data_IF_726411832407
#
_entry.id   IF_726411832407
#
_cell.length_a   1.000
_cell.length_b   1.000
_cell.length_c   1.000
_cell.angle_alpha   90.00
_cell.angle_beta   90.00
_cell.angle_gamma   90.00
#
_symmetry.space_group_name_H-M   'P 1'
#
loop_
_entity.id
_entity.type
_entity.pdbx_description
1 polymer ?
#
# COMPACT_ATOMS: atom_id res chain seq x y z
N UNK A 1 47.86 -8.14 -5.54
CA UNK A 1 47.28 -7.50 -4.37
C UNK A 1 45.82 -6.14 -5.47
N UNK A 2 46.58 -5.86 -6.66
CA UNK A 2 45.58 -4.66 -7.15
C UNK A 2 44.13 -5.28 -7.18
N UNK A 3 43.74 -6.38 -7.62
CA UNK A 3 42.26 -7.19 -8.00
C UNK A 3 41.39 -7.16 -6.36
N UNK A 4 41.94 -7.01 -5.86
CA UNK A 4 41.56 -7.26 -3.99
C UNK A 4 41.07 -5.52 -4.20
N UNK A 5 42.01 -5.14 -4.10
CA UNK A 5 41.65 -2.81 -3.96
C UNK A 5 39.86 -2.73 -4.91
N UNK A 6 40.36 -3.04 -6.43
CA UNK A 6 39.66 -3.11 -7.01
C UNK A 6 37.82 -3.79 -6.47
N UNK A 7 37.86 -4.90 -6.08
CA UNK A 7 37.10 -5.41 -5.81
C UNK A 7 36.06 -4.92 -4.81
N UNK A 8 36.93 -4.55 -4.16
CA UNK A 8 36.60 -3.45 -2.67
C UNK A 8 35.91 -2.37 -3.58
N UNK A 9 36.68 -2.06 -4.10
CA UNK A 9 36.36 -0.40 -4.79
C UNK A 9 34.64 -0.47 -5.27
N UNK A 10 34.45 -1.76 -5.95
CA UNK A 10 33.02 -1.89 -6.83
C UNK A 10 32.22 -2.43 -6.03
N UNK A 11 32.71 -3.03 -4.74
CA UNK A 11 31.74 -3.33 -3.62
C UNK A 11 30.88 -1.82 -2.80
N UNK A 12 31.58 -0.70 -2.94
CA UNK A 12 31.31 0.25 -1.86
C UNK A 12 30.49 1.32 -3.12
N UNK A 13 31.28 1.00 -4.50
CA UNK A 13 29.86 1.65 -5.66
C UNK A 13 28.78 1.49 -5.90
N UNK A 14 28.94 -0.06 -5.52
CA UNK A 14 27.46 -0.57 -5.96
C UNK A 14 26.55 -0.85 -4.59
N UNK A 15 27.17 -0.31 -3.48
CA UNK A 15 26.48 -0.90 -2.06
C UNK A 15 25.66 0.13 -1.70
N UNK A 16 25.52 1.40 -1.91
CA UNK A 16 25.10 2.79 -1.92
C UNK A 16 23.59 2.98 -2.69
N UNK A 17 22.41 1.86 -2.20
CA UNK A 17 21.50 2.17 -2.96
C UNK A 17 20.24 1.69 -1.82
N UNK A 18 20.47 1.30 -0.91
CA UNK A 18 19.50 0.57 0.11
C UNK A 18 19.03 2.42 0.37
N UNK A 19 18.10 2.70 -0.49
CA UNK A 19 16.53 3.31 -0.37
C UNK A 19 15.53 3.28 0.88
N UNK A 20 15.67 2.96 1.72
CA UNK A 20 15.40 1.93 3.17
C UNK A 20 13.96 3.13 3.43
N UNK A 21 13.01 3.11 2.98
CA UNK A 21 11.92 4.70 3.60
C UNK A 21 12.79 5.77 3.50
N UNK A 22 13.15 6.47 2.43
CA UNK A 22 13.37 7.41 2.04
C UNK A 22 11.68 7.96 0.85
N UNK A 23 11.59 9.37 1.64
CA UNK A 23 10.19 10.21 0.98
C UNK A 23 10.98 10.20 -0.24
N UNK A 24 9.66 10.03 -1.74
CA UNK A 24 10.47 10.79 -2.96
C UNK A 24 10.99 12.06 -2.83
N UNK A 25 12.03 12.32 -3.62
CA UNK A 25 11.90 13.82 -3.88
C UNK A 25 11.31 14.82 -3.65
N UNK A 26 10.73 15.77 -3.25
CA UNK A 26 9.68 17.19 -3.40
C UNK A 26 8.59 16.42 -3.05
N UNK A 27 8.21 15.40 -2.53
CA UNK A 27 7.23 14.90 -1.41
C UNK A 27 7.08 15.38 -0.25
N UNK A 28 6.13 15.54 0.63
CA UNK A 28 6.21 15.26 1.61
C UNK A 28 5.11 14.32 2.24
N UNK A 29 4.88 13.27 3.51
CA UNK A 29 4.56 12.80 4.37
C UNK A 29 2.80 13.42 4.61
N UNK A 30 2.20 12.57 4.01
CA UNK A 30 0.41 12.67 4.51
C UNK A 30 0.17 11.37 5.21
N UNK A 31 -1.13 11.94 6.07
CA UNK A 31 -1.96 11.06 6.63
C UNK A 31 -2.87 10.07 5.82
N UNK A 32 -3.43 9.10 5.59
CA UNK A 32 -4.96 8.74 4.80
C UNK A 32 -5.66 8.13 5.70
N UNK A 33 -7.04 8.34 5.70
CA UNK A 33 -7.98 7.99 6.43
C UNK A 33 -9.27 7.09 5.40
N UNK A 34 -9.79 6.17 5.51
CA UNK A 34 -11.51 6.09 4.88
C UNK A 34 -12.30 6.20 5.81
N UNK A 35 -13.30 5.87 5.78
CA UNK A 35 -14.64 5.90 6.20
C UNK A 35 -15.52 5.29 5.18
N UNK A 36 -16.26 4.21 5.87
CA UNK A 36 -17.13 3.65 4.95
C UNK A 36 -18.77 3.92 5.83
N UNK A 37 -19.63 4.25 4.80
CA UNK A 37 -20.95 5.15 5.57
C UNK A 37 -22.18 3.96 4.68
N UNK A 38 -23.17 4.47 5.70
CA UNK A 38 -24.50 3.40 5.34
C UNK A 38 -24.21 2.01 5.47
N UNK A 39 -23.55 1.46 6.52
CA UNK A 39 -24.08 0.46 7.22
C UNK A 39 -25.26 0.24 7.88
N UNK A 40 -25.73 0.80 8.17
CA UNK A 40 -26.64 1.05 8.95
C UNK A 40 -28.08 0.23 8.04
N UNK A 41 -28.46 0.91 6.77
CA UNK A 41 -28.99 -0.15 5.06
C UNK A 41 -28.98 -1.03 5.31
N UNK A 42 -28.04 -2.15 6.22
CA UNK A 42 -27.83 -3.53 5.34
C UNK A 42 -27.55 -3.93 7.08
N UNK A 43 -28.77 -4.24 7.28
CA UNK A 43 -28.49 -4.96 8.92
C UNK A 43 -28.29 -7.05 9.30
N UNK A 44 -28.53 -7.42 7.96
CA UNK A 44 -27.96 -8.78 7.90
C UNK A 44 -26.35 -9.15 7.78
N UNK A 45 -25.81 -7.85 7.72
CA UNK A 45 -24.08 -7.90 7.35
C UNK A 45 -23.17 -7.34 8.44
N UNK A 46 -22.63 -7.88 8.73
CA UNK A 46 -20.73 -7.52 8.97
C UNK A 46 -20.01 -7.20 8.10
N UNK A 47 -19.87 -5.97 8.51
CA UNK A 47 -18.85 -5.11 7.33
C UNK A 47 -17.20 -5.41 7.78
N UNK A 48 -15.97 -5.94 6.97
CA UNK A 48 -14.80 -5.82 7.80
C UNK A 48 -13.93 -5.73 6.57
N UNK A 49 -12.90 -4.72 7.02
CA UNK A 49 -11.93 -3.98 5.98
C UNK A 49 -10.65 -4.82 6.44
N UNK A 50 -9.47 -5.47 5.46
CA UNK A 50 -8.37 -6.78 5.12
C UNK A 50 -8.13 -6.55 4.63
N UNK A 51 -6.77 -6.78 4.40
CA UNK A 51 -5.89 -6.34 4.99
C UNK A 51 -5.81 -4.79 5.25
N UNK A 52 -5.92 -4.59 6.78
CA UNK A 52 -5.46 -3.55 7.39
C UNK A 52 -3.92 -3.65 7.76
N UNK A 53 -2.85 -2.64 7.53
CA UNK A 53 -1.44 -2.93 8.83
C UNK A 53 -0.86 -1.80 9.31
N UNK A 54 -1.18 -1.38 10.18
CA UNK A 54 -1.02 -0.37 10.70
C UNK A 54 0.62 -0.29 11.49
N UNK A 55 1.42 -1.69 11.13
CA UNK A 55 2.62 -1.56 11.63
C UNK A 55 3.71 -0.66 11.20
N UNK A 56 4.57 0.07 11.46
CA UNK A 56 5.97 0.76 11.09
C UNK A 56 6.84 -0.16 11.48
N UNK A 57 7.02 -1.10 11.55
CA UNK A 57 8.63 -2.14 12.30
C UNK A 57 8.54 -3.61 11.52
N UNK A 58 7.01 -4.43 12.09
CA UNK A 58 7.19 -5.40 11.79
C UNK A 58 5.37 -5.79 11.31
N UNK A 59 5.42 -6.10 10.02
CA UNK A 59 4.29 -6.15 8.98
C UNK A 59 3.02 -7.10 9.93
N UNK A 60 1.89 -6.00 11.07
CA UNK A 60 0.70 -6.89 11.45
C UNK A 60 -0.51 -7.01 10.13
N UNK A 61 -0.36 -7.96 9.84
CA UNK A 61 -2.26 -8.26 9.19
C UNK A 61 -3.45 -8.11 9.89
N UNK A 62 -3.72 -6.78 10.00
CA UNK A 62 -4.88 -6.85 11.34
C UNK A 62 -5.99 -6.80 10.05
N UNK A 63 -7.44 -7.18 10.76
CA UNK A 63 -8.95 -6.89 9.92
C UNK A 63 -9.59 -5.82 10.88
N UNK A 64 -10.36 -4.92 10.59
CA UNK A 64 -11.14 -3.91 11.36
C UNK A 64 -12.49 -4.37 11.05
N UNK A 65 -13.35 -5.13 12.15
CA UNK A 65 -15.16 -4.49 11.69
C UNK A 65 -15.29 -3.02 11.56
N UNK A 66 -15.97 -2.68 10.40
CA UNK A 66 -16.33 -1.50 10.39
C UNK A 66 -17.24 -0.96 11.56
N UNK A 67 -17.78 0.38 11.73
CA UNK A 67 -18.95 0.41 12.41
C UNK A 67 -19.13 1.72 11.80
N UNK A 68 -20.61 2.48 11.88
CA UNK A 68 -21.22 3.73 11.47
C UNK A 68 -19.95 4.69 12.08
N UNK A 69 -19.21 5.98 11.46
CA UNK A 69 -18.82 6.57 11.69
C UNK A 69 -17.25 6.45 12.22
N UNK A 70 -16.61 5.44 12.08
CA UNK A 70 -15.66 4.91 12.20
C UNK A 70 -14.28 5.17 10.96
N UNK A 71 -13.59 6.08 11.90
CA UNK A 71 -12.31 6.56 10.53
C UNK A 71 -11.28 5.36 10.92
N UNK A 72 -10.81 4.47 9.81
CA UNK A 72 -9.48 3.45 9.73
C UNK A 72 -8.45 4.41 9.19
N UNK A 73 -7.24 4.53 10.28
CA UNK A 73 -6.53 5.44 9.45
C UNK A 73 -5.48 4.42 8.66
N UNK A 74 -4.52 4.27 7.40
CA UNK A 74 -3.59 3.71 7.24
C UNK A 74 -2.31 4.78 6.59
N UNK A 75 -1.39 3.25 7.47
CA UNK A 75 0.09 4.14 7.22
C UNK A 75 0.37 4.17 5.16
N UNK A 76 -0.61 3.14 4.44
CA UNK A 76 -0.56 3.16 3.03
C UNK A 76 1.14 2.63 2.67
N UNK A 77 1.90 1.97 3.43
CA UNK A 77 2.86 1.35 3.51
C UNK A 77 2.93 0.18 2.93
N UNK A 78 1.88 -0.69 3.78
CA UNK A 78 1.91 -2.17 3.62
C UNK A 78 0.03 -2.14 3.84
N UNK A 79 0.07 -3.15 2.48
CA UNK A 79 -1.52 -3.74 2.54
C UNK A 79 -2.27 -2.08 1.65
N UNK A 80 -3.61 -2.88 0.52
CA UNK A 80 -4.60 -2.30 0.41
C UNK A 80 -5.83 -3.13 0.58
N UNK A 81 -6.38 -2.12 1.69
CA UNK A 81 -7.64 -3.18 2.98
C UNK A 81 -9.05 -3.08 1.35
N UNK A 82 -9.41 -4.30 1.51
CA UNK A 82 -10.55 -4.60 0.53
C UNK A 82 -11.16 -4.83 1.51
N UNK A 83 -12.72 -4.34 1.15
CA UNK A 83 -13.78 -3.98 2.21
C UNK A 83 -14.59 -4.92 1.80
N UNK A 84 -15.17 -5.93 2.95
CA UNK A 84 -15.83 -7.49 3.21
C UNK A 84 -17.39 -7.10 3.40
N UNK A 85 -18.40 -7.89 3.30
CA UNK A 85 -19.84 -8.08 3.68
C UNK A 85 -19.54 -9.77 3.88
N UNK A 86 -19.84 -9.93 5.25
CA UNK A 86 -20.51 -11.16 5.44
C UNK A 86 -22.11 -11.02 6.24
N UNK A 87 -22.82 -12.24 5.79
CA UNK A 87 -24.00 -12.09 7.04
C UNK A 87 -23.87 -12.67 8.40
N UNK A 88 -24.77 -11.72 8.83
CA UNK A 88 -24.31 -12.33 10.30
C UNK A 88 -24.06 -13.36 10.76
N UNK A 89 -24.88 -14.41 10.52
CA UNK A 89 -25.30 -16.35 10.80
C UNK A 89 -23.86 -16.16 10.30
N UNK A 90 -22.86 -16.40 9.26
CA UNK A 90 -21.79 -16.67 9.17
C UNK A 90 -20.32 -16.37 9.75
N UNK A 91 -20.63 -15.12 10.60
CA UNK A 91 -19.60 -14.13 11.05
C UNK A 91 -18.98 -14.72 12.66
N UNK A 92 -18.54 -15.00 12.06
CA UNK A 92 -17.81 -15.58 13.92
C UNK A 92 -16.77 -14.22 14.69
N UNK A 93 -17.76 -13.37 15.12
CA UNK A 93 -16.78 -12.51 15.58
C UNK A 93 -15.49 -12.85 16.50
N UNK A 94 -15.78 -13.86 17.68
CA UNK A 94 -14.74 -14.06 18.31
C UNK A 94 -13.42 -15.06 17.88
N UNK A 95 -13.70 -15.74 16.72
CA UNK A 95 -12.92 -16.45 16.64
C UNK A 95 -11.49 -15.02 15.29
N UNK A 96 -12.88 -14.04 14.67
CA UNK A 96 -12.18 -12.97 13.87
C UNK A 96 -11.14 -12.34 14.73
N UNK A 97 -11.29 -11.90 16.30
CA UNK A 97 -10.98 -11.37 17.31
C UNK A 97 -10.34 -12.38 17.58
N UNK A 98 -9.61 -13.54 17.55
CA UNK A 98 -8.66 -14.07 18.24
C UNK A 98 -7.79 -14.49 17.49
N UNK A 99 -7.75 -13.86 15.58
CA UNK A 99 -7.06 -14.11 14.85
C UNK A 99 -6.23 -12.69 14.05
N UNK A 100 -6.97 -11.87 14.74
CA UNK A 100 -6.86 -10.49 14.85
C UNK A 100 -5.44 -10.03 15.35
N UNK A 101 -4.73 -8.94 14.77
CA UNK A 101 -3.80 -8.18 15.85
C UNK A 101 -2.68 -9.29 15.73
N UNK A 102 -2.02 -10.25 14.23
CA UNK A 102 -1.08 -10.91 14.44
C UNK A 102 0.06 -10.56 13.58
N UNK A 103 1.10 -10.48 14.09
CA UNK A 103 2.49 -10.56 13.24
C UNK A 103 2.86 -11.89 12.13
N UNK A 104 2.63 -11.11 11.02
CA UNK A 104 2.87 -11.85 9.68
C UNK A 104 3.46 -13.12 9.70
N UNK A 105 4.53 -13.43 10.76
CA UNK A 105 5.20 -14.55 11.16
C UNK A 105 4.91 -15.30 11.49
N UNK A 106 3.97 -15.25 12.49
CA UNK A 106 2.99 -16.31 13.18
C UNK A 106 1.80 -16.94 12.23
N UNK A 107 2.10 -18.57 12.68
CA UNK A 107 1.15 -19.59 12.07
C UNK A 107 -0.69 -19.03 12.06
N UNK A 108 -0.78 -18.22 12.60
CA UNK A 108 -2.34 -17.51 12.94
C UNK A 108 -2.43 -16.86 11.91
N UNK A 109 -1.63 -16.11 11.23
CA UNK A 109 -2.22 -15.05 10.51
C UNK A 109 -2.34 -15.63 8.93
N UNK A 110 -1.88 -16.82 8.75
CA UNK A 110 -2.75 -17.96 7.34
C UNK A 110 -3.58 -18.60 7.77
N UNK A 111 -4.12 -18.76 9.37
CA UNK A 111 -5.71 -18.75 10.12
C UNK A 111 -6.19 -17.77 9.31
N UNK A 112 -6.17 -16.63 9.72
CA UNK A 112 -6.81 -15.38 9.31
C UNK A 112 -7.33 -15.21 8.00
N UNK A 113 -6.14 -15.47 7.04
CA UNK A 113 -6.04 -15.33 6.06
C UNK A 113 -7.09 -16.20 5.29
N UNK A 114 -7.07 -17.52 5.73
CA UNK A 114 -7.98 -18.59 5.37
C UNK A 114 -9.63 -18.56 6.06
N UNK A 115 -10.18 -17.76 6.93
CA UNK A 115 -10.51 -17.45 7.32
C UNK A 115 -11.33 -16.62 6.24
N UNK A 116 -10.90 -15.32 6.22
CA UNK A 116 -11.31 -14.16 4.98
C UNK A 116 -11.42 -15.01 3.92
N UNK A 117 -10.48 -16.28 3.21
CA UNK A 117 -11.13 -16.73 2.32
C UNK A 117 -12.11 -17.64 2.00
N UNK A 118 -12.53 -18.36 2.57
CA UNK A 118 -13.23 -19.75 3.26
C UNK A 118 -14.63 -19.04 3.70
N UNK A 119 -14.77 -18.19 4.56
CA UNK A 119 -16.13 -17.81 4.77
C UNK A 119 -16.68 -17.01 3.35
N UNK A 120 -18.03 -16.87 3.52
CA UNK A 120 -18.88 -16.36 2.65
C UNK A 120 -18.60 -14.48 2.33
N UNK A 121 -17.75 -14.56 2.87
CA UNK A 121 -17.25 -13.07 2.75
C UNK A 121 -17.58 -12.68 1.00
N UNK A 122 -18.33 -11.38 0.77
CA UNK A 122 -18.58 -10.99 -0.37
C UNK A 122 -17.54 -9.69 -0.44
N UNK A 123 -16.74 -9.61 -1.43
CA UNK A 123 -15.40 -8.79 -1.35
C UNK A 123 -16.10 -7.61 -2.43
N UNK A 124 -15.32 -6.06 -2.16
CA UNK A 124 -15.74 -4.85 -2.94
C UNK A 124 -14.58 -4.48 -3.45
N UNK A 125 -14.76 -2.99 -3.19
CA UNK A 125 -13.21 -2.24 -4.06
C UNK A 125 -12.29 -2.23 -3.27
N UNK A 126 -11.36 -2.87 -3.86
CA UNK A 126 -9.68 -2.29 -3.03
C UNK A 126 -9.21 -0.47 -2.76
N UNK A 127 -9.50 -0.28 -1.49
CA UNK A 127 -9.02 0.92 -1.19
C UNK A 127 -7.13 1.11 -1.42
N UNK A 128 -7.44 1.94 -2.31
CA UNK A 128 -5.74 2.75 -2.74
C UNK A 128 -5.51 3.66 -2.43
N UNK A 129 -4.46 3.71 -1.66
CA UNK A 129 -4.03 5.31 -0.89
C UNK A 129 -2.37 5.37 -0.93
N UNK A 130 -2.48 6.89 -0.60
CA UNK A 130 -1.12 7.41 -0.94
C UNK A 130 -0.54 7.68 0.38
N UNK A 131 0.29 7.58 0.93
CA UNK A 131 1.12 8.32 1.80
C UNK A 131 2.11 9.69 1.86
N UNK A 132 1.87 9.54 0.56
CA UNK A 132 2.82 11.30 0.37
C UNK A 132 2.19 12.11 -0.73
N UNK A 133 2.09 13.25 -0.56
CA UNK A 133 1.75 14.29 -1.33
C UNK A 133 2.97 15.26 -1.93
N UNK A 134 2.86 16.23 -2.90
CA UNK A 134 3.77 17.43 -3.40
C UNK A 134 4.40 18.07 -2.16
N UNK A 135 5.02 18.86 -2.21
CA UNK A 135 5.67 19.03 -0.67
C UNK A 135 5.37 20.35 -0.39
N UNK A 136 4.84 21.11 -1.47
CA UNK A 136 3.81 22.29 -1.30
C UNK A 136 2.70 22.54 -1.29
N UNK A 137 2.16 20.72 -1.39
CA UNK A 137 0.15 20.84 -0.91
C UNK A 137 0.20 21.40 0.57
N UNK A 138 -1.55 22.25 0.35
CA UNK A 138 -1.35 22.82 2.04
C UNK A 138 -1.93 21.84 2.76
N UNK A 139 -2.63 20.52 2.13
CA UNK A 139 -3.00 19.44 3.00
C UNK A 139 -1.80 18.86 3.38
N UNK A 140 -2.00 17.72 4.90
CA UNK A 140 -1.18 17.20 5.61
C UNK A 140 -2.11 15.56 5.94
N UNK A 141 -3.77 15.48 5.37
CA UNK A 141 -4.62 14.33 6.09
C UNK A 141 -5.41 14.48 4.67
N UNK A 142 -6.22 13.38 4.16
CA UNK A 142 -6.75 12.57 3.17
C UNK A 142 -7.58 11.97 3.73
N UNK A 143 -8.72 11.71 3.76
CA UNK A 143 -9.99 11.34 4.30
C UNK A 143 -10.76 10.37 3.20
N UNK A 144 -10.81 9.78 3.26
CA UNK A 144 -12.07 9.47 1.69
C UNK A 144 -13.47 8.62 2.29
N UNK A 145 -14.28 9.21 1.97
CA UNK A 145 -15.69 8.61 2.11
C UNK A 145 -16.40 7.33 1.12
N UNK A 146 -16.65 6.94 1.47
CA UNK A 146 -17.28 4.98 0.71
C UNK A 146 -18.14 5.46 1.22
N UNK A 147 -19.30 4.95 0.40
CA UNK A 147 -20.56 4.54 0.69
C UNK A 147 -21.26 2.76 0.14
N UNK A 148 -21.67 1.95 1.23
CA UNK A 148 -22.13 1.43 0.36
C UNK A 148 -23.62 1.26 -0.23
N UNK A 149 -23.23 1.07 -1.77
CA UNK A 149 -24.60 1.20 -2.45
C UNK A 149 -25.36 0.26 -2.58
N UNK A 150 -25.33 -0.86 -3.21
CA UNK A 150 -25.52 -2.23 -3.13
C UNK A 150 -24.83 -3.41 -2.55
N UNK A 151 -25.62 -4.92 -1.71
CA UNK A 151 -25.34 -6.19 -1.38
C UNK A 151 -26.16 -7.16 -2.44
N UNK A 152 -25.07 -7.81 -3.26
CA UNK A 152 -26.14 -8.90 -4.20
C UNK A 152 -25.16 -10.10 -3.37
N UNK A 153 -25.96 -11.12 -4.26
CA UNK A 153 -25.62 -12.78 -3.75
C UNK A 153 -23.84 -12.45 -3.72
N UNK A 154 -23.13 -12.31 -4.56
CA UNK A 154 -21.50 -12.43 -4.55
C UNK A 154 -20.99 -11.24 -4.89
N UNK A 155 -21.30 -10.18 -4.97
CA UNK A 155 -20.79 -8.61 -5.23
C UNK A 155 -21.53 -7.29 -4.05
N UNK A 156 -20.68 -6.58 -3.64
CA UNK A 156 -20.97 -5.91 -3.05
C UNK A 156 -20.25 -4.00 -3.41
N UNK A 157 -21.14 -2.95 -3.79
CA UNK A 157 -21.13 -2.09 -4.56
C UNK A 157 -20.40 -1.35 -3.47
N UNK A 158 -19.48 -0.79 -3.68
CA UNK A 158 -18.95 0.50 -2.63
C UNK A 158 -18.36 1.73 -3.55
N UNK A 159 -19.03 3.09 -3.28
CA UNK A 159 -18.59 4.08 -4.51
C UNK A 159 -17.85 5.20 -3.56
N UNK A 160 -16.67 5.86 -3.79
CA UNK A 160 -15.69 7.00 -3.35
C UNK A 160 -17.17 8.05 -3.44
N UNK A 161 -17.65 8.54 -2.24
CA UNK A 161 -18.74 9.98 -2.43
C UNK A 161 -17.72 11.09 -2.25
N UNK A 162 -16.68 11.20 -1.02
CA UNK A 162 -16.13 12.32 -1.05
C UNK A 162 -14.40 12.22 -0.70
N UNK A 163 -13.87 12.97 -0.87
CA UNK A 163 -12.32 13.09 -0.16
C UNK A 163 -11.87 14.34 -0.04
N UNK A 164 -11.73 14.04 1.60
CA UNK A 164 -11.58 15.85 2.35
C UNK A 164 -9.90 15.29 2.33
N UNK A 165 -9.18 16.93 2.22
CA UNK A 165 -8.20 17.15 2.33
C UNK A 165 -8.16 18.12 3.65
N UNK A 166 -7.18 17.97 4.71
CA UNK A 166 -7.10 18.44 5.88
C UNK A 166 -6.09 19.23 6.38
N UNK A 167 -5.53 20.27 6.47
CA UNK A 167 -4.42 20.71 7.24
C UNK A 167 -4.04 20.35 8.50
N UNK A 168 -3.06 20.86 8.98
CA UNK A 168 -2.29 20.12 10.28
C UNK A 168 -2.86 20.07 11.65
N UNK A 169 -4.19 21.21 11.73
CA UNK A 169 -5.10 21.49 12.80
C UNK A 169 -6.52 20.43 12.39
N UNK A 170 -6.49 19.76 11.29
CA UNK A 170 -7.45 18.84 10.19
C UNK A 170 -8.74 19.92 10.38
N UNK A 171 -8.47 21.06 9.83
CA UNK A 171 -9.50 21.53 9.36
C UNK A 171 -9.36 21.25 7.69
N UNK A 172 -10.77 21.33 7.20
CA UNK A 172 -11.20 20.79 5.69
C UNK A 172 -10.64 21.78 4.78
N UNK A 173 -9.98 21.58 4.11
CA UNK A 173 -9.72 22.61 3.03
C UNK A 173 -10.05 22.04 1.44
N UNK A 174 -10.54 23.24 0.59
CA UNK A 174 -10.95 22.88 -0.58
C UNK A 174 -9.63 21.71 -1.59
N UNK A 175 -10.18 21.35 -2.18
CA UNK A 175 -9.52 20.26 -3.29
C UNK A 175 -8.78 21.02 -4.19
N UNK A 176 -9.33 22.12 -4.78
CA UNK A 176 -8.84 23.54 -5.59
C UNK A 176 -8.10 24.24 -4.92
N UNK A 177 -7.88 24.74 -3.72
CA UNK A 177 -6.24 25.46 -2.78
C UNK A 177 -5.60 24.43 -2.32
N UNK A 178 -6.07 22.58 -2.35
CA UNK A 178 -5.11 21.70 -2.14
C UNK A 178 -3.79 21.34 -2.98
N UNK A 179 -4.06 21.97 -4.25
CA UNK A 179 -2.68 22.51 -5.06
C UNK A 179 -2.19 23.66 -4.94
N UNK A 180 -0.55 23.12 -4.65
CA UNK A 180 0.00 24.71 -5.32
C UNK A 180 0.11 24.49 -6.73
N UNK A 181 0.12 25.47 -7.28
CA UNK A 181 -0.42 26.35 -7.87
C UNK A 181 0.61 25.73 -9.67
N UNK A 182 0.66 24.62 -9.83
CA UNK A 182 0.73 23.54 -11.03
C UNK A 182 -0.40 22.99 -11.68
N UNK A 183 -0.77 23.40 -12.47
CA UNK A 183 -1.49 23.05 -13.54
C UNK A 183 -1.37 21.58 -13.83
N UNK A 184 -2.22 20.77 -13.58
CA UNK A 184 -2.31 19.20 -14.15
C UNK A 184 -2.07 19.55 -15.72
N UNK A 185 -0.98 18.71 -16.61
CA UNK A 185 -0.61 17.88 -17.62
C UNK A 185 -0.77 16.52 -17.01
N UNK A 186 -2.11 15.95 -17.42
CA UNK A 186 -2.73 14.56 -17.38
C UNK A 186 -1.24 13.77 -17.63
N UNK A 187 -0.85 12.68 -17.31
CA UNK A 187 -0.65 11.24 -18.29
C UNK A 187 0.60 10.72 -17.83
N UNK A 188 0.28 9.18 -17.06
CA UNK A 188 1.16 8.06 -17.21
C UNK A 188 1.82 7.70 -16.11
N UNK A 189 1.96 6.76 -15.81
CA UNK A 189 3.47 6.12 -14.69
C UNK A 189 4.89 5.69 -15.32
N UNK A 190 5.44 6.82 -15.45
CA UNK A 190 6.42 7.42 -15.71
C UNK A 190 8.05 7.13 -14.67
N UNK A 191 7.94 5.97 -13.94
CA UNK A 191 8.64 5.55 -12.70
C UNK A 191 8.90 4.41 -12.99
N UNK A 192 9.10 3.21 -13.87
CA UNK A 192 9.24 2.25 -14.21
C UNK A 192 10.65 2.16 -15.25
N UNK A 193 11.09 3.32 -15.84
CA UNK A 193 12.07 3.21 -16.56
C UNK A 193 13.90 3.10 -15.79
N UNK A 194 13.70 3.87 -14.69
CA UNK A 194 14.67 3.92 -14.10
C UNK A 194 15.44 2.44 -13.77
N UNK A 195 14.27 1.79 -12.97
CA UNK A 195 14.46 0.49 -12.41
C UNK A 195 15.01 -0.49 -13.06
N UNK A 196 14.63 -0.37 -14.37
CA UNK A 196 14.89 -1.56 -15.31
C UNK A 196 16.90 -0.56 -16.13
N UNK A 197 16.96 0.86 -16.29
CA UNK A 197 18.59 1.03 -16.08
C UNK A 197 19.43 0.05 -15.32
N UNK A 198 19.08 0.28 -13.95
CA UNK A 198 19.73 -0.48 -12.96
C UNK A 198 20.22 -1.41 -13.01
N UNK A 199 19.44 -2.65 -13.38
CA UNK A 199 19.60 -3.88 -13.75
C UNK A 199 20.20 -4.41 -15.37
N UNK A 200 20.15 -3.23 -16.21
CA UNK A 200 20.51 -3.77 -17.17
C UNK A 200 22.12 -3.22 -17.49
N UNK A 201 22.36 -2.32 -16.79
CA UNK A 201 23.61 -2.18 -16.83
C UNK A 201 25.20 -3.41 -16.10
N UNK A 202 24.14 -3.94 -15.19
CA UNK A 202 25.10 -4.50 -14.44
C UNK A 202 25.28 -5.84 -15.43
N UNK A 203 24.67 -6.04 -16.30
CA UNK A 203 24.18 -7.49 -16.89
C UNK A 203 24.81 -7.17 -18.18
N UNK A 204 24.62 -5.93 -18.77
CA UNK A 204 25.58 -5.65 -20.01
C UNK A 204 27.22 -5.77 -19.43
N UNK A 205 27.56 -5.15 -18.56
CA UNK A 205 29.13 -5.32 -18.09
C UNK A 205 29.57 -6.61 -17.57
N UNK A 206 28.60 -7.76 -17.05
CA UNK A 206 28.93 -9.00 -16.59
C UNK A 206 29.25 -9.86 -18.57
N UNK A 207 28.59 -9.79 -19.57
CA UNK A 207 28.51 -10.25 -20.39
C UNK A 207 29.78 -9.60 -21.35
N UNK A 208 30.09 -8.25 -21.21
CA UNK A 208 31.37 -8.02 -21.67
C UNK A 208 32.90 -8.64 -20.61
N UNK A 209 32.77 -8.41 -19.18
CA UNK A 209 33.56 -9.33 -19.15
C UNK A 209 33.86 -10.69 -19.14
N UNK A 210 33.08 -11.39 -19.40
CA UNK A 210 32.66 -13.07 -19.54
C UNK A 210 33.00 -12.95 -21.04
N UNK A 211 33.00 -12.37 -22.37
CA UNK A 211 33.04 -12.10 -23.59
C UNK A 211 34.80 -12.12 -23.49
N UNK A 212 35.65 -11.15 -22.79
CA UNK A 212 36.70 -10.57 -22.67
C UNK A 212 37.65 -12.13 -22.52
N UNK A 213 36.68 -12.85 -21.65
CA UNK A 213 37.45 -13.81 -20.24
C UNK A 213 37.87 -15.22 -22.03
N UNK A 214 36.49 -15.47 -22.22
CA UNK A 214 36.22 -16.26 -23.37
C UNK A 214 36.88 -16.01 -24.48
N UNK A 215 37.56 -15.06 -24.71
CA UNK A 215 38.21 -14.77 -26.06
C UNK A 215 39.63 -14.70 -25.46
N UNK A 216 39.98 -14.46 -24.44
CA UNK A 216 41.88 -14.57 -24.35
C UNK A 216 42.38 -16.21 -23.77
N UNK A 217 40.53 -17.20 -23.35
CA UNK A 217 41.37 -18.53 -23.26
C UNK A 217 41.00 -19.23 -24.35
N UNK A 218 40.56 -18.77 -25.24
CA UNK A 218 40.52 -19.38 -26.88
C UNK A 218 41.62 -18.80 -27.39
N UNK A 219 42.46 -18.26 -27.14
CA UNK A 219 43.86 -17.68 -27.86
C UNK A 219 44.83 -17.96 -27.26
N UNK A 220 44.83 -18.98 -26.31
CA UNK A 220 45.95 -19.64 -25.22
C UNK A 220 45.61 -21.51 -25.84
#
# INVERSE_FOLDING_TARGET
MNNLIITILLLFVLGSSVKADLLPDGKKRISYSFEVTNLDSFPGYTFVAFPINNSNGIPMIFGSVLKSSMNIELPCKFGSPVVYAIKNEDFDGFKFDSLNQISDNNSRSAQLSEFMKKSKFIPSLKITCSSFADRDAKYYYVQELFRIESIDADTMIIRSTKTLYKDTQKNIIDAKDSKGGVKDDIVSPTEKYSSYLLIIIPVLALVAIVSIVLIRKMKK
#
